data_IF_997130400448
#
_entry.id   IF_997130400448
#
_cell.length_a   1.000
_cell.length_b   1.000
_cell.length_c   1.000
_cell.angle_alpha   90.00
_cell.angle_beta   90.00
_cell.angle_gamma   90.00
#
_symmetry.space_group_name_H-M   'P 1'
#
loop_
_entity.id
_entity.type
_entity.pdbx_description
1 polymer ?
#
# COMPACT_ATOMS: atom_id res chain seq x y z
N UNK A 1 -4.35 11.80 -0.95
CA UNK A 1 -5.19 10.26 -1.05
C UNK A 1 -4.07 9.04 -0.97
N UNK A 2 -4.81 8.29 -0.21
CA UNK A 2 -3.91 7.18 -0.11
C UNK A 2 -3.52 6.40 -1.41
N UNK A 3 -2.07 6.22 -1.83
CA UNK A 3 -2.03 6.11 -2.92
C UNK A 3 -1.62 3.94 -2.66
N UNK A 4 -2.18 3.52 -3.86
CA UNK A 4 -2.12 1.88 -3.57
C UNK A 4 -1.37 1.08 -4.58
N UNK A 5 -0.08 0.60 -4.73
CA UNK A 5 0.45 0.06 -5.45
C UNK A 5 0.08 -1.57 -5.63
N UNK A 6 0.98 -2.19 -6.47
CA UNK A 6 0.54 -3.58 -6.35
C UNK A 6 2.02 -4.55 -6.05
N UNK A 7 1.48 -5.62 -5.30
CA UNK A 7 2.08 -6.39 -5.27
C UNK A 7 1.83 -7.71 -6.13
N UNK A 8 2.46 -9.45 -5.73
CA UNK A 8 2.17 -10.30 -6.80
C UNK A 8 2.38 -11.66 -6.08
N UNK A 9 1.63 -12.75 -6.12
CA UNK A 9 2.45 -14.01 -5.54
C UNK A 9 1.63 -14.35 -3.96
N UNK A 10 1.97 -15.21 -3.68
CA UNK A 10 1.52 -15.97 -1.98
C UNK A 10 2.70 -15.38 -1.25
N UNK A 11 3.84 -15.42 -1.66
CA UNK A 11 5.16 -14.76 -0.97
C UNK A 11 5.19 -13.14 -1.66
N UNK A 12 4.21 -12.07 -0.51
CA UNK A 12 4.35 -11.32 -1.85
C UNK A 12 5.73 -10.51 -1.68
N UNK A 13 5.45 -10.31 -3.34
CA UNK A 13 6.52 -9.12 -4.21
C UNK A 13 6.32 -7.62 -4.17
N UNK A 14 6.73 -6.82 -4.90
CA UNK A 14 6.42 -5.79 -5.78
C UNK A 14 6.07 -7.01 -7.15
N UNK A 15 4.77 -6.15 -7.71
CA UNK A 15 4.45 -6.62 -9.08
C UNK A 15 5.31 -5.42 -9.72
N UNK A 16 5.51 -5.95 -11.08
CA UNK A 16 6.61 -5.45 -11.95
C UNK A 16 5.31 -4.00 -12.50
N UNK A 17 4.42 -4.37 -12.70
CA UNK A 17 3.46 -3.18 -12.84
C UNK A 17 3.32 -2.23 -11.65
N UNK A 18 3.71 -2.10 -10.96
CA UNK A 18 3.48 -1.58 -9.62
C UNK A 18 4.14 0.11 -10.06
N UNK A 19 2.88 1.10 -10.22
CA UNK A 19 3.40 2.40 -10.20
C UNK A 19 3.86 2.74 -8.99
N UNK A 20 5.19 3.72 -9.29
CA UNK A 20 5.63 4.22 -7.95
C UNK A 20 6.73 5.22 -8.56
N UNK A 21 7.36 6.04 -7.42
CA UNK A 21 8.18 6.60 -7.77
C UNK A 21 8.13 8.15 -6.28
N UNK A 22 8.31 9.61 -7.40
CA UNK A 22 8.55 11.03 -7.17
C UNK A 22 7.99 11.66 -7.41
N UNK A 23 7.02 12.86 -6.75
CA UNK A 23 6.52 13.74 -7.22
C UNK A 23 7.26 15.07 -7.84
N UNK A 24 7.51 15.75 -9.09
CA UNK A 24 8.02 16.74 -9.30
C UNK A 24 7.36 18.21 -8.93
N UNK A 25 6.24 18.32 -8.15
CA UNK A 25 4.79 19.36 -7.93
C UNK A 25 4.99 19.43 -6.87
N UNK A 26 4.78 17.81 -6.10
CA UNK A 26 4.15 17.91 -5.10
C UNK A 26 5.98 18.10 -4.05
N UNK A 27 5.59 18.71 -2.85
CA UNK A 27 6.84 18.02 -2.04
C UNK A 27 6.89 17.56 -1.00
N UNK A 28 8.16 16.53 -0.60
CA UNK A 28 7.20 15.66 0.74
C UNK A 28 6.74 16.26 2.04
N UNK A 29 5.44 15.45 2.10
CA UNK A 29 4.79 15.96 3.06
C UNK A 29 5.02 15.16 4.77
N UNK A 30 5.11 16.70 5.55
CA UNK A 30 5.38 16.24 6.48
C UNK A 30 5.39 14.53 7.30
N UNK A 31 4.09 14.44 7.53
CA UNK A 31 3.87 12.57 7.57
C UNK A 31 4.99 11.43 6.59
N UNK A 32 5.53 11.89 5.54
CA UNK A 32 6.12 10.75 5.06
C UNK A 32 7.87 11.52 5.14
N UNK A 33 8.00 12.14 5.95
CA UNK A 33 9.70 13.10 5.45
C UNK A 33 10.78 11.75 6.34
N UNK A 34 10.48 11.03 6.78
CA UNK A 34 11.39 10.18 8.17
C UNK A 34 11.25 8.87 6.58
N UNK A 35 10.31 8.60 6.17
CA UNK A 35 10.58 7.59 5.38
C UNK A 35 11.13 7.70 4.48
N UNK A 36 10.74 8.81 3.75
CA UNK A 36 11.80 9.09 2.17
C UNK A 36 13.10 9.52 2.53
N UNK A 37 13.45 10.20 3.59
CA UNK A 37 15.01 10.10 4.34
C UNK A 37 15.31 8.78 4.68
N UNK A 38 14.68 7.93 4.58
CA UNK A 38 15.24 6.64 5.32
C UNK A 38 15.95 5.84 3.89
N UNK A 39 14.85 5.66 2.78
CA UNK A 39 14.83 5.38 1.28
C UNK A 39 15.99 5.83 0.62
N UNK A 40 16.17 7.15 0.72
CA UNK A 40 17.20 8.24 0.07
C UNK A 40 18.36 7.66 0.73
N UNK A 41 18.46 6.90 1.66
CA UNK A 41 20.08 7.11 2.32
C UNK A 41 20.50 5.55 2.09
N UNK A 42 19.59 4.82 1.47
CA UNK A 42 19.85 3.10 0.70
C UNK A 42 20.82 3.15 -0.46
N UNK A 43 20.99 1.74 -0.68
CA UNK A 43 21.55 1.96 -1.85
C UNK A 43 20.72 1.06 -3.00
N UNK A 44 21.17 1.51 -4.46
CA UNK A 44 20.81 0.90 -5.55
C UNK A 44 19.45 1.63 -6.26
N UNK A 45 19.83 3.15 -5.58
CA UNK A 45 18.43 4.29 -5.90
C UNK A 45 18.67 4.13 -7.71
N UNK A 46 17.56 4.54 -8.24
CA UNK A 46 18.07 4.97 -9.91
C UNK A 46 18.74 6.01 -10.09
N UNK A 47 19.25 6.46 -11.30
CA UNK A 47 19.66 7.30 -11.35
C UNK A 47 18.93 8.74 -10.88
N UNK A 48 19.37 9.28 -10.48
CA UNK A 48 19.25 10.87 -9.45
C UNK A 48 18.43 11.86 -10.80
N UNK A 49 18.90 11.55 -11.79
CA UNK A 49 18.39 12.27 -12.78
C UNK A 49 16.85 12.30 -13.24
N UNK A 50 16.43 10.56 -13.22
CA UNK A 50 14.98 9.89 -13.24
C UNK A 50 13.95 10.52 -12.55
N UNK A 51 14.37 11.14 -10.98
CA UNK A 51 13.56 11.36 -10.26
C UNK A 51 13.78 12.37 -9.39
N UNK A 52 12.24 12.88 -8.45
CA UNK A 52 12.90 14.24 -7.40
C UNK A 52 13.00 13.46 -6.06
N UNK A 53 14.33 14.17 -5.65
CA UNK A 53 14.64 13.68 -4.22
C UNK A 53 13.55 14.55 -2.93
N UNK A 54 13.03 15.56 -3.85
CA UNK A 54 11.98 16.49 -2.98
C UNK A 54 10.86 16.04 -3.08
N UNK A 55 10.32 15.58 -4.04
CA UNK A 55 9.16 15.09 -4.28
C UNK A 55 8.36 14.33 -3.35
N UNK A 56 6.95 14.20 -3.14
CA UNK A 56 5.92 13.17 -2.36
C UNK A 56 5.95 11.53 -3.01
N UNK A 57 6.83 11.06 -2.25
CA UNK A 57 7.04 9.69 -2.74
C UNK A 57 5.65 8.85 -3.04
N UNK A 58 5.81 7.85 -3.64
CA UNK A 58 4.65 7.27 -3.65
C UNK A 58 4.96 5.89 -4.66
N UNK A 59 3.85 4.18 -4.06
CA UNK A 59 2.52 4.38 -3.37
C UNK A 59 3.06 4.60 -1.62
N UNK A 60 1.32 5.03 -1.09
CA UNK A 60 1.93 4.66 0.23
C UNK A 60 1.29 3.86 0.89
N UNK A 61 0.89 2.89 -0.17
CA UNK A 61 0.84 0.66 0.60
C UNK A 61 0.55 0.76 -0.80
N UNK A 62 0.17 -1.19 -0.42
CA UNK A 62 0.05 -1.88 -1.79
C UNK A 62 -0.98 -2.77 -1.32
N UNK A 63 -1.09 -3.70 -2.40
CA UNK A 63 -2.14 -4.92 -2.47
C UNK A 63 -2.22 -5.62 -3.42
N UNK A 64 -2.60 -6.66 -3.29
CA UNK A 64 -3.02 -7.72 -4.59
C UNK A 64 -2.98 -7.25 -5.87
N UNK A 65 -2.25 -7.35 -6.50
CA UNK A 65 -2.42 -6.67 -8.20
C UNK A 65 -2.47 -7.52 -9.35
N UNK A 66 -1.80 -8.85 -9.15
CA UNK A 66 -1.54 -10.10 -10.36
C UNK A 66 -2.84 -11.45 -9.96
N UNK A 67 -2.99 -11.45 -11.32
CA UNK A 67 -4.03 -12.77 -11.18
C UNK A 67 -5.25 -12.48 -10.16
N UNK A 68 -5.96 -11.26 -10.38
CA UNK A 68 -7.03 -11.09 -9.41
C UNK A 68 -7.96 -11.67 -10.48
N UNK A 69 -9.03 -12.22 -10.16
CA UNK A 69 -9.85 -13.23 -11.05
C UNK A 69 -11.49 -12.21 -10.75
N UNK A 70 -11.74 -12.03 -12.13
CA UNK A 70 -13.16 -11.27 -11.93
C UNK A 70 -13.80 -11.45 -13.21
N UNK A 71 -15.49 -11.92 -13.02
CA UNK A 71 -16.43 -12.44 -14.01
C UNK A 71 -16.79 -11.24 -14.88
N UNK A 72 -15.95 -11.36 -16.35
CA UNK A 72 -15.84 -10.24 -17.36
C UNK A 72 -16.90 -11.32 -18.52
N UNK A 73 -18.21 -10.51 -18.91
CA UNK A 73 -19.09 -10.57 -19.76
C UNK A 73 -20.15 -11.98 -19.41
N UNK A 74 -19.75 -12.49 -17.68
CA UNK A 74 -19.97 -14.35 -17.58
C UNK A 74 -19.24 -15.05 -17.61
N UNK A 75 -17.94 -14.64 -17.84
CA UNK A 75 -16.71 -15.79 -17.98
C UNK A 75 -15.60 -15.23 -16.93
N UNK A 76 -14.98 -16.40 -16.31
CA UNK A 76 -13.92 -15.85 -15.54
C UNK A 76 -12.32 -15.46 -16.08
N UNK A 77 -12.53 -14.33 -16.09
CA UNK A 77 -10.81 -14.07 -16.70
C UNK A 77 -9.88 -13.49 -15.44
N UNK A 78 -8.66 -14.26 -15.36
CA UNK A 78 -7.85 -13.55 -14.75
C UNK A 78 -7.44 -12.13 -15.25
N UNK A 79 -7.06 -10.81 -14.38
CA UNK A 79 -6.50 -9.16 -14.97
C UNK A 79 -5.24 -9.19 -14.01
N UNK A 80 -4.97 -7.85 -14.24
CA UNK A 80 -3.92 -7.54 -13.55
C UNK A 80 -3.81 -5.91 -13.40
N UNK A 81 -3.27 -5.08 -12.15
CA UNK A 81 -2.86 -3.83 -12.44
C UNK A 81 -3.35 -3.19 -11.12
N UNK A 82 -3.00 -2.18 -10.73
CA UNK A 82 -2.94 -1.35 -9.35
C UNK A 82 -4.47 -1.33 -9.33
N UNK A 83 -5.56 -1.08 -10.32
CA UNK A 83 -6.82 -0.80 -10.54
C UNK A 83 -7.42 -1.94 -9.55
N UNK A 84 -7.09 -3.54 -9.18
CA UNK A 84 -7.27 -4.21 -8.72
C UNK A 84 -6.89 -4.10 -7.09
N UNK A 85 -5.79 -3.28 -6.97
CA UNK A 85 -5.06 -3.31 -5.34
C UNK A 85 -5.92 -2.25 -4.99
N UNK A 86 -6.42 -1.37 -5.63
CA UNK A 86 -7.33 -0.27 -4.82
C UNK A 86 -8.29 -0.38 -4.28
N UNK A 87 -8.98 -0.78 -4.75
CA UNK A 87 -10.32 -1.82 -4.30
C UNK A 87 -10.12 -2.50 -3.36
N UNK A 88 -9.05 -3.22 -3.39
CA UNK A 88 -8.98 -4.49 -1.93
C UNK A 88 -8.08 -3.47 -0.74
N UNK A 89 -7.29 -2.43 -0.54
CA UNK A 89 -7.24 -1.93 0.32
C UNK A 89 -8.50 -1.29 0.74
N UNK A 90 -8.87 -0.90 0.18
CA UNK A 90 -10.90 -0.10 0.54
C UNK A 90 -11.22 -1.00 1.24
N UNK A 91 -11.53 -2.34 0.56
CA UNK A 91 -12.17 -3.21 1.94
C UNK A 91 -11.74 -3.47 2.55
N UNK A 92 -10.46 -3.66 3.07
CA UNK A 92 -9.79 -3.99 4.29
C UNK A 92 -9.85 -2.72 4.81
N UNK A 93 -10.08 -1.45 4.78
CA UNK A 93 -9.91 -0.03 5.53
C UNK A 93 -11.69 -0.04 5.33
N UNK A 94 -12.78 -0.64 5.23
CA UNK A 94 -14.05 -0.41 5.35
C UNK A 94 -14.43 -1.44 6.37
N UNK A 95 -13.47 -2.63 6.49
CA UNK A 95 -13.71 -3.25 7.33
C UNK A 95 -12.93 -2.97 8.99
N UNK A 96 -12.10 -2.48 8.78
CA UNK A 96 -11.68 -1.69 10.15
C UNK A 96 -12.19 -0.41 10.24
N UNK A 97 -13.28 0.40 9.57
CA UNK A 97 -13.89 1.40 9.89
C UNK A 97 -15.28 0.99 10.42
N UNK A 98 -15.54 -0.44 10.09
CA UNK A 98 -17.04 -1.35 10.46
C UNK A 98 -16.70 -1.76 12.25
N UNK A 99 -15.38 -2.40 12.18
CA UNK A 99 -14.99 -2.78 13.78
C UNK A 99 -14.85 -1.19 14.23
N UNK A 100 -14.71 -0.53 13.95
CA UNK A 100 -14.60 0.89 14.83
C UNK A 100 -16.06 1.38 15.30
N UNK A 101 -16.88 1.16 14.39
CA UNK A 101 -18.13 2.01 14.42
C UNK A 101 -19.07 0.93 15.55
N UNK A 102 -18.89 -0.39 15.52
CA UNK A 102 -19.42 -1.19 16.27
C UNK A 102 -18.69 -1.16 18.22
N UNK A 103 -17.58 -0.21 17.81
CA UNK A 103 -16.68 -0.28 18.82
C UNK A 103 -16.81 1.61 19.62
N UNK A 104 -17.79 1.88 18.69
CA UNK A 104 -18.41 3.25 19.38
C UNK A 104 -17.24 4.39 18.88
N UNK A 105 -16.59 4.37 18.03
CA UNK A 105 -15.27 5.06 17.79
C UNK A 105 -15.54 5.68 16.09
N UNK A 106 -15.35 6.87 15.69
CA UNK A 106 -15.35 7.49 14.02
C UNK A 106 -14.48 6.75 13.54
N UNK A 107 -15.40 7.15 12.00
CA UNK A 107 -14.25 6.56 10.51
C UNK A 107 -12.52 7.10 11.02
N UNK A 108 -11.91 6.73 9.88
CA UNK A 108 -10.64 7.04 10.38
C UNK A 108 -10.36 8.12 9.56
N UNK A 109 -11.35 8.38 8.05
CA UNK A 109 -10.66 9.43 7.15
C UNK A 109 -9.41 9.02 6.44
N UNK A 110 -8.76 10.62 6.31
CA UNK A 110 -7.32 10.25 5.88
C UNK A 110 -6.33 9.46 6.93
N UNK A 111 -5.55 8.15 6.04
CA UNK A 111 -5.07 7.33 7.26
C UNK A 111 -3.88 7.46 6.83
N UNK A 112 -3.18 8.44 5.99
CA UNK A 112 -1.35 8.39 5.52
C UNK A 112 -0.71 8.81 7.16
N UNK A 113 -1.05 9.78 7.77
CA UNK A 113 -0.21 10.17 8.78
C UNK A 113 -0.17 8.95 9.85
N UNK A 114 -1.51 8.45 10.22
CA UNK A 114 -1.91 6.96 11.05
C UNK A 114 -0.50 5.82 10.66
N UNK A 115 -0.58 5.49 9.15
CA UNK A 115 -0.28 4.57 8.72
C UNK A 115 1.62 4.78 8.37
N UNK A 116 1.97 6.40 8.67
CA UNK A 116 3.40 6.37 8.25
C UNK A 116 4.18 6.40 9.72
N UNK A 117 3.55 6.80 10.75
CA UNK A 117 3.63 6.79 12.50
C UNK A 117 3.75 5.20 12.74
N UNK A 118 2.73 4.05 12.26
CA UNK A 118 2.62 3.00 12.25
C UNK A 118 3.17 1.91 11.32
N UNK A 119 4.30 1.82 10.69
CA UNK A 119 4.30 0.76 9.74
C UNK A 119 4.31 -0.48 10.08
N UNK A 120 4.30 -0.54 11.28
CA UNK A 120 3.94 -2.08 11.69
C UNK A 120 3.54 -2.49 11.73
N UNK A 121 1.89 -2.00 11.59
CA UNK A 121 0.21 -2.73 11.40
C UNK A 121 0.58 -2.80 10.14
N UNK A 122 1.07 -2.99 8.70
CA UNK A 122 1.38 -3.37 7.30
C UNK A 122 2.35 -4.47 7.75
N UNK A 123 1.93 -5.65 6.30
CA UNK A 123 2.96 -5.85 5.93
C UNK A 123 4.16 -6.08 5.12
N UNK A 124 5.55 -5.80 5.65
CA UNK A 124 6.33 -5.16 4.54
C UNK A 124 6.85 -5.86 3.33
N UNK A 125 6.75 -5.15 2.18
CA UNK A 125 7.73 -6.16 1.49
C UNK A 125 8.66 -5.89 0.59
N UNK A 126 9.75 -6.84 0.48
CA UNK A 126 11.43 -6.26 0.48
C UNK A 126 11.85 -6.95 -0.44
N UNK A 127 10.96 -7.25 -1.48
CA UNK A 127 11.52 -7.77 -2.40
C UNK A 127 10.52 -7.71 -4.15
N UNK A 128 11.63 -7.67 -5.40
CA UNK A 128 10.48 -7.18 -6.54
C UNK A 128 10.87 -5.88 -6.79
N UNK A 129 10.81 -5.22 -7.58
CA UNK A 129 11.00 -4.09 -8.60
C UNK A 129 9.54 -3.42 -9.72
N UNK A 130 9.94 -2.12 -9.92
CA UNK A 130 9.00 -1.35 -10.96
C UNK A 130 9.50 -1.70 -12.07
N UNK A 131 10.30 -2.20 -13.00
CA UNK A 131 10.62 -1.21 -14.28
C UNK A 131 10.05 -0.98 -15.21
N UNK A 132 10.97 -0.17 -16.08
CA UNK A 132 9.97 1.14 -16.79
C UNK A 132 11.08 1.92 -17.57
N UNK A 133 11.05 2.07 -19.03
CA UNK A 133 11.41 2.85 -19.57
C UNK A 133 12.97 2.24 -19.56
N UNK A 134 13.46 0.79 -20.20
CA UNK A 134 14.71 0.25 -20.25
C UNK A 134 15.32 0.43 -18.92
N UNK A 135 14.57 0.94 -17.66
CA UNK A 135 15.45 0.56 -16.55
C UNK A 135 14.91 -0.21 -15.31
N UNK A 136 15.74 -0.74 -14.57
CA UNK A 136 15.31 -1.28 -13.32
C UNK A 136 13.96 -0.59 -12.55
N UNK A 137 13.69 0.18 -12.65
CA UNK A 137 12.75 1.67 -11.97
C UNK A 137 13.50 1.59 -10.38
N UNK A 138 12.69 1.60 -9.41
CA UNK A 138 12.87 1.23 -8.40
C UNK A 138 12.48 -0.54 -7.61
N UNK A 139 13.07 -0.68 -6.71
CA UNK A 139 13.30 -1.83 -5.63
C UNK A 139 12.68 -1.82 -4.22
N UNK A 140 11.54 -2.52 -4.06
CA UNK A 140 11.09 -2.88 -2.85
C UNK A 140 12.18 -3.25 -1.66
N UNK A 141 12.07 -2.59 -0.27
CA UNK A 141 13.29 -2.73 0.76
C UNK A 141 13.06 -2.37 1.99
N UNK A 142 13.44 -3.03 2.82
CA UNK A 142 12.68 -3.19 4.05
C UNK A 142 12.14 -1.74 4.42
N UNK A 143 10.98 -1.24 4.90
CA UNK A 143 10.53 -0.34 5.14
C UNK A 143 9.69 0.82 4.07
N UNK A 144 9.29 1.97 3.80
CA UNK A 144 9.02 2.59 2.62
C UNK A 144 9.44 2.33 1.57
N UNK A 145 8.93 2.31 0.59
CA UNK A 145 9.20 2.10 -0.83
C UNK A 145 8.63 2.57 -1.97
N UNK A 146 9.31 3.15 -2.81
CA UNK A 146 8.56 3.49 -3.87
C UNK A 146 7.80 2.65 -5.22
N UNK A 147 7.74 1.65 -4.61
CA UNK A 147 7.30 0.40 -5.36
C UNK A 147 6.02 -0.08 -4.68
N UNK A 148 5.96 -0.47 -3.03
CA UNK A 148 4.95 -0.83 -2.77
C UNK A 148 4.84 -0.42 -1.55
N UNK A 149 5.05 0.85 -1.06
CA UNK A 149 4.92 1.89 -0.12
C UNK A 149 5.45 1.51 1.65
N UNK A 150 4.61 1.76 2.59
CA UNK A 150 4.48 0.50 3.75
C UNK A 150 4.11 -0.46 3.43
N UNK A 151 3.77 -1.53 2.34
CA UNK A 151 3.28 -2.25 2.36
C UNK A 151 1.85 -2.43 2.22
N UNK A 152 1.19 -4.00 2.56
CA UNK A 152 0.32 -4.74 1.89
C UNK A 152 -0.48 -4.87 3.67
N UNK A 153 -1.92 -4.46 3.48
CA UNK A 153 -2.84 -4.09 4.82
C UNK A 153 -3.51 -5.47 5.21
N UNK A 154 -2.62 -5.13 6.59
CA UNK A 154 -2.73 -6.69 7.89
C UNK A 154 -4.26 -6.05 8.55
N UNK A 155 -5.50 -6.78 8.20
CA UNK A 155 -6.35 -6.18 9.24
C UNK A 155 -6.61 -6.53 10.37
N UNK A 156 -5.53 -7.25 11.06
CA UNK A 156 -5.66 -7.81 12.23
C UNK A 156 -4.90 -6.88 13.06
N UNK A 157 -3.77 -6.61 12.52
CA UNK A 157 -2.75 -5.37 13.24
C UNK A 157 -3.17 -3.69 13.12
N UNK A 158 -4.21 -3.36 11.98
CA UNK A 158 -4.74 -2.34 11.90
C UNK A 158 -5.98 -2.40 12.60
N UNK A 159 -6.67 -2.79 12.87
CA UNK A 159 -8.24 -3.47 13.77
C UNK A 159 -7.63 -2.89 15.40
N UNK A 160 -6.29 -3.53 15.50
CA UNK A 160 -6.04 -3.51 17.33
C UNK A 160 -5.43 -1.96 17.39
N UNK A 161 -4.37 -0.92 16.15
CA UNK A 161 -3.97 -0.21 16.38
C UNK A 161 -4.76 0.74 16.52
N UNK A 162 -6.04 0.27 15.69
CA UNK A 162 -6.68 1.69 15.95
C UNK A 162 -8.19 1.36 16.69
N UNK A 163 -8.01 0.52 17.67
CA UNK A 163 -8.20 0.32 19.25
C UNK A 163 -10.04 -0.57 18.31
N UNK A 164 -9.96 -1.04 17.83
CA UNK A 164 -11.21 -1.58 17.35
C UNK A 164 -11.36 -3.08 17.21
N UNK A 165 -10.59 -4.05 18.13
CA UNK A 165 -10.40 -5.21 18.41
C UNK A 165 -11.73 -6.11 19.38
N UNK A 166 -11.80 -4.99 20.02
CA UNK A 166 -12.88 -5.39 21.01
C UNK A 166 -13.90 -5.85 20.64
N UNK A 167 -14.58 -5.84 19.80
CA UNK A 167 -16.54 -6.21 19.53
C UNK A 167 -16.06 -7.26 17.80
N UNK A 168 -14.92 -8.17 17.88
CA UNK A 168 -15.34 -8.54 16.45
C UNK A 168 -16.12 -10.27 16.87
N UNK A 169 -17.00 -10.15 18.17
CA UNK A 169 -18.11 -10.75 18.16
C UNK A 169 -19.50 -10.38 17.24
N UNK A 170 -20.36 -11.13 16.55
CA UNK A 170 -21.79 -11.16 16.54
C UNK A 170 -21.19 -10.13 15.26
N UNK A 171 -21.18 -10.65 14.02
CA UNK A 171 -21.98 -10.63 13.35
C UNK A 171 -22.49 -11.87 11.71
N UNK A 172 -22.52 -13.08 11.54
CA UNK A 172 -21.89 -13.46 10.41
C UNK A 172 -22.42 -12.88 9.48
N UNK A 173 -20.64 -12.65 8.05
CA UNK A 173 -20.61 -12.95 7.24
C UNK A 173 -21.87 -13.38 6.40
N UNK A 174 -22.72 -13.14 6.27
CA UNK A 174 -23.60 -14.05 5.24
C UNK A 174 -23.23 -13.64 3.75
N UNK A 175 -22.15 -14.75 3.71
CA UNK A 175 -21.86 -14.62 1.92
C UNK A 175 -23.14 -15.84 0.87
#
# INVERSE_FOLDING_TARGET
VTAVGGTAGSKESAASLSSGGFSYRWPVPAWQKDAVKSFLSGSGLPDAKLFSKAGRGFPDVSAQAVNYMVISFGVPSPVAGTSCASPTFAGVLSLVNDARLRAGKPTLGFVNPLLYKNPTALNDVTSGCNPGCDTKGFCAVPGWDPVTGLGTPNFAKLANLTGSAGRAAAAPIVV
#
